data_IF_932664276112
#
_entry.id   IF_932664276112
#
_cell.length_a   1.000
_cell.length_b   1.000
_cell.length_c   1.000
_cell.angle_alpha   90.00
_cell.angle_beta   90.00
_cell.angle_gamma   90.00
#
_symmetry.space_group_name_H-M   'P 1'
#
loop_
_entity.id
_entity.type
_entity.pdbx_description
1 polymer ?
#
# COMPACT_ATOMS: atom_id res chain seq x y z
N UNK A 1 34.65 -30.77 -92.09
CA UNK A 1 34.09 -29.92 -91.70
C UNK A 1 34.17 -29.86 -90.14
N UNK A 2 34.11 -28.81 -89.34
CA UNK A 2 34.44 -28.60 -87.58
C UNK A 2 33.30 -28.28 -87.20
N UNK A 3 33.26 -29.02 -86.04
CA UNK A 3 32.01 -29.52 -84.98
C UNK A 3 31.63 -27.81 -84.02
N UNK A 4 30.50 -27.44 -83.26
CA UNK A 4 30.53 -26.57 -82.49
C UNK A 4 30.85 -26.43 -81.06
N UNK A 5 31.48 -25.30 -80.50
CA UNK A 5 32.02 -25.06 -79.58
C UNK A 5 30.76 -24.49 -78.31
N UNK A 6 30.84 -25.26 -77.50
CA UNK A 6 30.19 -24.86 -75.74
C UNK A 6 31.04 -23.56 -75.59
N UNK A 7 30.19 -23.16 -75.19
CA UNK A 7 30.60 -21.90 -73.82
C UNK A 7 29.88 -22.06 -72.83
N UNK A 8 30.41 -22.05 -71.24
CA UNK A 8 30.28 -22.07 -70.01
C UNK A 8 30.16 -20.94 -69.38
N UNK A 9 28.78 -20.58 -68.47
CA UNK A 9 28.51 -20.00 -68.08
C UNK A 9 29.88 -19.56 -66.79
N UNK A 10 29.71 -18.02 -66.97
CA UNK A 10 30.47 -17.43 -65.87
C UNK A 10 29.57 -16.09 -65.01
N UNK A 11 29.22 -16.43 -63.91
CA UNK A 11 28.64 -15.75 -62.78
C UNK A 11 29.31 -14.32 -62.47
N UNK A 12 29.37 -13.52 -62.56
CA UNK A 12 29.59 -12.19 -62.26
C UNK A 12 28.98 -11.70 -61.23
N UNK A 13 29.40 -11.77 -59.65
CA UNK A 13 28.36 -11.29 -58.76
C UNK A 13 29.30 -9.67 -58.81
N UNK A 14 28.20 -8.73 -58.78
CA UNK A 14 28.79 -7.54 -58.05
C UNK A 14 28.48 -7.29 -56.92
N UNK A 15 29.65 -6.62 -56.23
CA UNK A 15 29.45 -6.43 -54.85
C UNK A 15 29.57 -5.13 -54.80
N UNK A 16 28.26 -4.60 -54.36
CA UNK A 16 28.05 -3.14 -53.86
C UNK A 16 28.29 -3.28 -52.62
N UNK A 17 29.28 -2.25 -52.10
CA UNK A 17 29.51 -1.94 -50.58
C UNK A 17 28.56 -0.57 -50.55
N UNK A 18 27.81 -0.73 -49.67
CA UNK A 18 26.88 0.20 -49.02
C UNK A 18 27.89 0.72 -47.24
N UNK A 19 28.26 1.73 -47.68
CA UNK A 19 29.16 2.81 -47.16
C UNK A 19 27.77 3.32 -46.07
N UNK A 20 27.85 3.17 -44.97
CA UNK A 20 27.20 3.16 -43.45
C UNK A 20 27.83 4.81 -43.13
N UNK A 21 27.36 5.49 -43.77
CA UNK A 21 27.46 7.24 -42.70
C UNK A 21 27.45 6.82 -41.57
N UNK A 22 27.65 6.65 -40.57
CA UNK A 22 27.61 7.11 -39.25
C UNK A 22 27.31 8.53 -38.63
N UNK A 23 26.06 8.98 -38.94
CA UNK A 23 25.88 10.16 -37.83
C UNK A 23 25.85 9.81 -36.67
N UNK A 24 26.94 10.35 -35.97
CA UNK A 24 27.07 10.50 -34.40
C UNK A 24 25.63 11.33 -33.75
N UNK A 25 24.76 10.57 -33.56
CA UNK A 25 23.79 11.58 -32.35
C UNK A 25 24.49 11.89 -31.21
N UNK A 26 24.74 12.53 -30.75
CA UNK A 26 25.32 13.16 -29.49
C UNK A 26 23.91 13.00 -28.93
N UNK A 27 22.90 11.84 -28.38
CA UNK A 27 22.26 12.32 -27.37
C UNK A 27 22.71 12.64 -25.91
N UNK A 28 22.33 13.94 -26.21
CA UNK A 28 22.69 14.05 -24.66
C UNK A 28 21.51 13.58 -23.80
N UNK A 29 22.23 12.72 -22.86
CA UNK A 29 21.27 11.98 -21.87
C UNK A 29 21.03 12.99 -20.94
N UNK A 30 19.70 13.59 -20.86
CA UNK A 30 19.38 14.73 -20.03
C UNK A 30 18.70 14.26 -18.54
N UNK A 31 19.81 14.31 -18.01
CA UNK A 31 19.99 13.24 -16.20
C UNK A 31 19.18 14.69 -15.45
N UNK A 32 18.59 13.65 -14.33
CA UNK A 32 17.23 13.70 -14.05
C UNK A 32 17.06 15.33 -12.68
N UNK A 33 17.53 16.28 -13.12
CA UNK A 33 17.54 17.35 -12.00
C UNK A 33 16.32 17.86 -11.39
N UNK A 34 15.08 17.84 -12.25
CA UNK A 34 14.22 17.91 -11.70
C UNK A 34 13.30 17.20 -11.03
N UNK A 35 13.35 15.70 -11.30
CA UNK A 35 12.89 14.64 -10.70
C UNK A 35 13.48 14.50 -9.36
N UNK A 36 14.82 14.84 -9.14
CA UNK A 36 15.69 14.83 -7.85
C UNK A 36 15.09 15.90 -6.98
N UNK A 37 15.16 17.20 -7.44
CA UNK A 37 14.91 18.56 -7.13
C UNK A 37 13.26 18.31 -5.89
N UNK A 38 12.38 17.50 -7.02
CA UNK A 38 10.65 17.08 -6.31
C UNK A 38 11.09 16.00 -5.56
N UNK A 39 11.55 15.40 -5.42
CA UNK A 39 11.91 14.24 -4.22
C UNK A 39 12.69 14.71 -3.34
N UNK A 40 13.80 15.59 -3.31
CA UNK A 40 13.84 15.94 -2.24
C UNK A 40 12.83 17.11 -1.14
N UNK A 41 12.38 18.08 -1.29
CA UNK A 41 11.08 18.55 -0.67
C UNK A 41 10.25 17.71 0.08
N UNK A 42 9.79 16.66 -1.01
CA UNK A 42 8.53 15.43 -0.59
C UNK A 42 9.56 14.50 0.86
N UNK A 43 10.87 14.54 0.71
CA UNK A 43 11.44 13.90 1.69
C UNK A 43 11.41 14.63 2.86
N UNK A 44 11.76 15.87 2.90
CA UNK A 44 11.92 17.52 3.70
C UNK A 44 10.83 17.45 4.53
N UNK A 45 10.09 17.59 3.41
CA UNK A 45 9.28 18.31 4.39
C UNK A 45 7.44 16.73 4.94
N UNK A 46 8.16 15.63 4.99
CA UNK A 46 7.61 14.48 5.58
C UNK A 46 7.57 14.14 6.73
N UNK A 47 6.01 14.48 7.56
CA UNK A 47 5.97 14.27 8.91
C UNK A 47 6.26 12.91 9.13
N UNK A 48 6.39 12.10 8.80
CA UNK A 48 6.64 10.27 8.60
C UNK A 48 7.16 9.73 7.27
N UNK A 49 7.99 8.95 7.70
CA UNK A 49 9.21 8.52 6.62
C UNK A 49 9.20 6.42 6.53
N UNK A 50 7.57 6.29 6.69
CA UNK A 50 7.81 5.08 6.82
C UNK A 50 7.27 4.08 5.37
N UNK A 51 7.26 3.09 4.87
CA UNK A 51 6.66 2.50 3.97
C UNK A 51 5.86 3.37 3.18
N UNK A 52 4.93 2.69 4.16
CA UNK A 52 3.37 3.12 3.59
C UNK A 52 3.37 4.51 3.85
N UNK A 53 3.66 5.47 4.42
CA UNK A 53 3.93 6.61 4.16
C UNK A 53 4.16 7.77 2.60
N UNK A 54 5.60 6.69 2.48
CA UNK A 54 6.00 6.64 0.74
C UNK A 54 5.13 6.28 -0.36
N UNK A 55 4.12 4.83 0.16
CA UNK A 55 3.10 4.97 -0.70
C UNK A 55 1.59 5.81 -0.86
N UNK A 56 1.56 6.09 0.50
CA UNK A 56 0.44 7.17 0.47
C UNK A 56 0.90 9.03 -0.55
N UNK A 57 2.52 9.05 -0.61
CA UNK A 57 3.02 10.15 -1.33
C UNK A 57 2.73 9.84 -2.75
N UNK A 58 3.26 9.11 -3.06
CA UNK A 58 3.54 8.76 -4.36
C UNK A 58 2.13 8.26 -5.51
N UNK A 59 1.44 7.61 -4.69
CA UNK A 59 -0.44 7.79 -5.27
C UNK A 59 -1.12 9.68 -5.10
N UNK A 60 -0.19 9.86 -4.26
CA UNK A 60 -1.41 11.03 -3.94
C UNK A 60 -2.32 11.29 -3.16
N UNK A 61 -2.46 9.72 -1.95
CA UNK A 61 -3.56 9.80 -1.61
C UNK A 61 -3.72 11.23 -0.12
N UNK A 62 -5.11 10.95 0.87
CA UNK A 62 -4.77 11.47 1.69
C UNK A 62 -4.21 11.11 2.52
N UNK A 63 -3.42 11.89 3.32
CA UNK A 63 -2.78 11.03 4.78
C UNK A 63 -3.34 11.98 6.40
N UNK A 64 -4.59 11.99 5.98
CA UNK A 64 -5.40 12.68 7.22
C UNK A 64 -6.91 13.16 6.94
N UNK A 65 -7.88 13.01 7.78
CA UNK A 65 -9.36 13.65 7.99
C UNK A 65 -9.63 14.62 7.48
N UNK A 66 -10.37 15.22 6.56
CA UNK A 66 -11.54 16.26 6.62
C UNK A 66 -12.20 17.02 7.30
N UNK A 67 -12.36 17.63 8.04
CA UNK A 67 -13.71 18.30 8.78
C UNK A 67 -14.32 17.06 9.73
N UNK A 68 -15.18 16.64 9.75
CA UNK A 68 -16.25 15.98 10.56
C UNK A 68 -16.08 14.51 9.95
N UNK A 69 -15.49 14.40 9.18
CA UNK A 69 -15.48 13.11 8.35
C UNK A 69 -15.18 11.90 8.82
N UNK A 70 -16.29 10.77 9.05
CA UNK A 70 -15.88 9.68 9.45
C UNK A 70 -15.17 8.29 8.43
N UNK A 71 -15.00 7.48 9.80
CA UNK A 71 -14.60 6.18 8.38
C UNK A 71 -14.82 5.67 7.56
N UNK A 72 -16.26 5.79 7.16
CA UNK A 72 -17.01 5.42 6.22
C UNK A 72 -16.61 6.49 5.10
N UNK A 73 -16.95 7.52 5.41
CA UNK A 73 -16.60 8.38 4.42
C UNK A 73 -14.93 8.58 3.90
N UNK A 74 -13.71 8.44 4.63
CA UNK A 74 -12.82 8.65 4.53
C UNK A 74 -12.67 7.05 3.65
N UNK A 75 -12.99 6.07 3.75
CA UNK A 75 -13.46 4.48 3.14
C UNK A 75 -13.66 5.05 1.67
N UNK A 76 -15.18 5.65 1.55
CA UNK A 76 -15.44 5.95 0.12
C UNK A 76 -15.17 6.75 -0.79
N UNK A 77 -14.34 7.86 0.15
CA UNK A 77 -13.04 8.71 -0.92
C UNK A 77 -12.63 7.95 -1.74
N UNK A 78 -11.46 6.76 -1.02
CA UNK A 78 -10.36 6.24 -1.31
C UNK A 78 -10.90 5.45 -1.90
N UNK A 79 -11.96 4.47 -1.92
CA UNK A 79 -12.10 3.21 -2.92
C UNK A 79 -12.46 3.90 -3.95
N UNK A 80 -13.19 5.06 -4.12
CA UNK A 80 -13.59 5.83 -5.17
C UNK A 80 -11.80 6.21 -6.28
N UNK A 81 -10.93 6.73 -5.49
CA UNK A 81 -9.29 7.05 -5.61
C UNK A 81 -8.54 5.73 -6.45
N UNK A 82 -9.35 4.84 -5.77
CA UNK A 82 -8.37 3.41 -5.90
C UNK A 82 -9.28 3.16 -7.27
N UNK A 83 -10.14 3.46 -7.17
CA UNK A 83 -11.27 2.50 -8.42
C UNK A 83 -10.78 3.47 -9.86
N UNK A 84 -10.52 4.47 -9.64
CA UNK A 84 -10.07 5.54 -10.93
C UNK A 84 -8.66 5.58 -11.22
N UNK A 85 -7.75 5.24 -10.34
CA UNK A 85 -6.13 5.10 -10.75
C UNK A 85 -6.29 3.65 -11.30
N UNK A 86 -7.14 2.17 -10.55
CA UNK A 86 -6.88 0.95 -11.03
C UNK A 86 -7.00 0.94 -12.69
N UNK A 87 -8.47 1.62 -13.02
CA UNK A 87 -8.82 1.70 -14.56
C UNK A 87 -8.19 2.47 -15.18
N UNK A 88 -6.68 3.32 -14.93
CA UNK A 88 -6.61 4.37 -15.64
C UNK A 88 -5.14 4.09 -15.75
N UNK A 89 -3.98 3.99 -14.43
CA UNK A 89 -2.72 3.91 -14.49
C UNK A 89 -2.56 3.40 -12.48
N UNK A 90 -2.33 2.31 -13.18
CA UNK A 90 -1.59 1.01 -11.78
C UNK A 90 -1.53 1.90 -10.51
N UNK A 91 -1.73 1.36 -9.63
CA UNK A 91 -1.16 1.81 -8.34
C UNK A 91 0.64 1.26 -8.09
N UNK A 92 1.08 2.33 -7.71
CA UNK A 92 2.34 2.54 -7.46
C UNK A 92 2.51 1.72 -5.64
N UNK A 93 4.04 1.40 -5.87
CA UNK A 93 4.10 1.26 -4.28
C UNK A 93 5.58 0.86 -4.11
N UNK A 94 6.36 1.04 -3.01
CA UNK A 94 7.48 1.00 -3.11
C UNK A 94 8.17 -0.74 -3.17
N UNK A 95 9.65 -0.72 -3.73
CA UNK A 95 9.55 -2.18 -4.09
C UNK A 95 9.58 -2.98 -2.92
N UNK A 96 10.17 -2.55 -1.92
CA UNK A 96 10.10 -3.01 -0.49
C UNK A 96 9.69 -2.21 0.03
N UNK A 97 9.42 -3.06 1.59
CA UNK A 97 9.19 -2.74 2.95
C UNK A 97 7.43 -2.16 2.69
N UNK A 98 7.06 -2.66 1.71
CA UNK A 98 4.95 -2.73 1.51
C UNK A 98 4.62 -3.20 0.32
N UNK A 99 4.93 -4.49 1.13
CA UNK A 99 4.36 -5.73 0.02
C UNK A 99 3.21 -5.39 -0.45
N UNK A 100 2.20 -6.80 -1.01
CA UNK A 100 1.27 -6.63 -1.18
C UNK A 100 0.53 -7.22 -0.27
N UNK A 101 0.84 -8.05 0.46
CA UNK A 101 0.09 -8.19 2.09
C UNK A 101 -0.02 -7.22 2.69
N UNK A 102 0.63 -6.14 2.53
CA UNK A 102 0.60 -4.66 3.26
C UNK A 102 -0.40 -3.92 2.95
N UNK A 103 -0.75 -3.88 1.31
CA UNK A 103 -1.42 -3.26 0.36
C UNK A 103 -3.18 -3.99 0.98
N UNK A 104 -3.05 -4.91 0.76
CA UNK A 104 -4.35 -5.47 1.04
C UNK A 104 -4.43 -5.67 2.48
N UNK A 105 -3.61 -5.36 3.32
CA UNK A 105 -4.27 -4.99 4.62
C UNK A 105 -4.10 -3.79 5.21
N UNK A 106 -3.86 -3.16 4.43
CA UNK A 106 -4.28 -1.32 4.52
C UNK A 106 -5.52 -0.83 3.85
N UNK A 107 -5.77 -1.94 2.70
CA UNK A 107 -6.98 -1.52 2.07
C UNK A 107 -8.41 -2.61 3.37
N UNK A 108 -8.11 -3.72 4.18
CA UNK A 108 -8.73 -3.97 5.23
C UNK A 108 -8.89 -3.10 6.25
N UNK A 109 -7.81 -2.59 7.15
CA UNK A 109 -7.68 -1.36 8.01
C UNK A 109 -9.26 -0.40 7.87
N UNK A 110 -8.78 0.23 6.60
CA UNK A 110 -9.29 1.38 6.41
C UNK A 110 -11.24 0.64 5.56
N UNK A 111 -11.69 -0.35 5.55
CA UNK A 111 -13.22 -0.72 4.93
C UNK A 111 -13.45 -0.65 6.53
N UNK A 112 -14.82 0.62 5.91
CA UNK A 112 -15.89 0.64 6.66
C UNK A 112 -17.18 -0.29 6.56
N UNK A 113 -17.33 -0.47 5.43
CA UNK A 113 -18.33 -1.31 5.22
C UNK A 113 -18.31 -2.29 3.72
N UNK A 114 -19.36 -3.25 3.98
CA UNK A 114 -19.41 -4.46 2.94
C UNK A 114 -20.40 -5.40 3.21
N UNK A 115 -20.39 -6.95 2.66
CA UNK A 115 -21.85 -7.39 2.74
C UNK A 115 -21.06 -8.97 3.42
N UNK A 116 -19.68 -9.26 3.66
CA UNK A 116 -19.42 -10.28 4.14
C UNK A 116 -18.30 -9.99 4.98
N UNK A 117 -17.26 -10.32 4.63
CA UNK A 117 -15.68 -9.77 5.22
C UNK A 117 -15.08 -9.17 4.71
N UNK A 118 -13.76 -8.80 5.22
CA UNK A 118 -12.58 -7.83 4.88
C UNK A 118 -13.39 -6.55 5.47
N UNK A 119 -14.00 -6.33 6.73
CA UNK A 119 -14.27 -4.94 6.95
C UNK A 119 -13.14 -4.99 8.23
N UNK A 120 -12.34 -4.46 8.39
CA UNK A 120 -11.44 -3.46 9.42
C UNK A 120 -12.01 -2.71 10.36
N UNK A 121 -12.39 -1.79 9.54
CA UNK A 121 -12.82 -0.43 10.70
C UNK A 121 -12.09 0.04 11.28
N UNK A 122 -10.95 -0.04 10.60
CA UNK A 122 -9.69 0.29 11.81
C UNK A 122 -9.95 2.20 12.34
N UNK A 123 -9.70 2.32 11.47
CA UNK A 123 -9.91 4.17 11.39
C UNK A 123 -10.55 4.26 11.91
N UNK A 124 -11.88 3.77 12.30
CA UNK A 124 -13.05 4.27 13.63
C UNK A 124 -12.58 4.84 14.55
N UNK A 125 -10.98 4.70 15.28
CA UNK A 125 -10.68 4.73 16.47
C UNK A 125 -9.40 5.22 16.02
N UNK A 126 -8.49 4.42 14.80
CA UNK A 126 -7.20 4.47 14.37
C UNK A 126 -6.64 5.53 13.64
N UNK A 127 -7.43 6.69 14.00
CA UNK A 127 -7.46 7.81 13.10
C UNK A 127 -6.22 8.57 12.44
N UNK A 128 -5.70 8.75 10.89
CA UNK A 128 -4.64 9.66 10.60
C UNK A 128 -4.12 10.63 10.64
N UNK A 129 -2.70 11.02 11.28
CA UNK A 129 -2.24 10.61 10.56
C UNK A 129 -1.06 9.67 11.44
N UNK A 130 -1.56 9.65 13.12
CA UNK A 130 -1.24 9.25 13.76
C UNK A 130 -1.66 7.72 14.33
N UNK A 131 -2.78 7.36 13.41
CA UNK A 131 -3.50 6.15 13.94
C UNK A 131 -4.05 5.90 15.20
N UNK A 132 -4.44 7.17 15.85
CA UNK A 132 -5.10 6.80 16.88
C UNK A 132 -5.99 8.25 17.22
N UNK A 133 -7.52 8.18 17.39
CA UNK A 133 -8.21 9.46 17.89
C UNK A 133 -7.83 9.68 19.67
N UNK A 134 -6.60 9.74 20.14
CA UNK A 134 -6.77 9.83 21.53
C UNK A 134 -7.84 9.67 22.40
N UNK A 135 -8.93 8.64 22.01
CA UNK A 135 -10.19 8.50 23.14
C UNK A 135 -10.16 7.47 23.36
N UNK A 136 -10.67 7.23 24.40
CA UNK A 136 -11.30 5.81 25.13
C UNK A 136 -12.22 5.35 24.14
N UNK A 137 -12.18 3.79 24.35
CA UNK A 137 -13.61 3.36 23.98
C UNK A 137 -13.44 1.72 24.43
N UNK A 138 -14.75 1.41 24.58
CA UNK A 138 -15.47 -0.44 24.98
C UNK A 138 -14.52 -0.80 23.93
N UNK A 139 -14.01 -1.89 23.76
CA UNK A 139 -13.60 -3.00 23.02
C UNK A 139 -13.95 -4.32 23.82
N UNK A 140 -14.05 -4.52 24.74
CA UNK A 140 -14.46 -5.82 25.33
C UNK A 140 -13.43 -6.20 26.12
N UNK A 141 -12.20 -5.78 26.56
CA UNK A 141 -10.45 -6.14 26.81
C UNK A 141 -10.70 -5.61 28.36
N UNK A 142 -11.74 -4.97 28.69
CA UNK A 142 -11.57 -4.55 29.97
C UNK A 142 -12.81 -4.07 30.51
N UNK A 143 -13.37 -3.45 31.83
CA UNK A 143 -14.51 -2.71 31.86
C UNK A 143 -14.43 -1.60 31.79
N UNK A 144 -13.68 -0.86 31.88
CA UNK A 144 -13.51 0.27 31.56
C UNK A 144 -13.01 0.64 30.31
N UNK A 145 -13.15 1.76 29.54
CA UNK A 145 -13.26 2.44 28.46
C UNK A 145 -11.39 2.32 28.76
N UNK A 146 -10.33 1.81 27.59
CA UNK A 146 -9.49 2.22 27.63
C UNK A 146 -8.81 3.14 26.38
N UNK A 147 -7.42 3.74 26.47
CA UNK A 147 -7.05 4.64 25.78
C UNK A 147 -6.81 3.80 24.20
N UNK A 148 -6.83 4.63 23.26
CA UNK A 148 -6.54 4.19 21.38
C UNK A 148 -5.30 4.41 21.57
N UNK A 149 -4.24 3.44 21.19
CA UNK A 149 -2.91 4.06 21.68
C UNK A 149 -3.06 4.26 19.48
N UNK A 150 -1.30 5.17 19.50
CA UNK A 150 -1.17 5.31 18.00
C UNK A 150 -0.30 3.89 17.26
N UNK A 151 -0.78 3.71 16.24
CA UNK A 151 -0.17 2.23 15.99
C UNK A 151 1.36 2.59 15.28
N UNK A 152 2.06 3.65 15.31
CA UNK A 152 3.03 3.45 14.63
C UNK A 152 4.26 3.15 15.68
N UNK A 153 5.32 3.08 14.85
CA UNK A 153 6.45 2.50 15.66
C UNK A 153 5.95 1.28 16.55
N UNK A 154 5.49 0.27 16.24
CA UNK A 154 4.99 -0.83 16.92
C UNK A 154 6.19 -2.01 17.11
N UNK A 155 6.94 -1.86 16.34
CA UNK A 155 8.03 -2.54 16.18
C UNK A 155 8.72 -3.48 17.80
N UNK A 156 8.78 -2.47 18.53
CA UNK A 156 9.28 -2.29 20.09
C UNK A 156 8.42 -3.11 20.71
N UNK A 157 7.46 -2.84 20.57
CA UNK A 157 6.33 -3.81 21.85
C UNK A 157 6.48 -5.04 21.86
N UNK A 158 6.43 -5.57 23.01
CA UNK A 158 6.56 -7.45 23.15
C UNK A 158 5.36 -7.83 23.20
N UNK A 159 4.28 -7.07 23.54
CA UNK A 159 2.96 -7.63 23.85
C UNK A 159 2.24 -6.38 23.81
N UNK A 160 0.68 -6.62 23.79
CA UNK A 160 -0.30 -5.88 22.99
C UNK A 160 -1.57 -5.67 24.02
N UNK A 161 -2.61 -4.67 23.52
CA UNK A 161 -3.49 -3.67 24.86
C UNK A 161 -2.78 -3.84 26.36
N UNK A 162 -3.63 -2.94 26.91
CA UNK A 162 -3.11 -2.42 28.30
C UNK A 162 -2.88 -3.18 28.85
N UNK A 163 -2.89 -4.39 28.86
CA UNK A 163 -2.74 -5.60 30.27
C UNK A 163 -1.66 -6.92 29.40
N UNK A 164 -1.69 -6.36 28.29
CA UNK A 164 -0.46 -7.40 27.49
C UNK A 164 -1.16 -8.61 27.16
N UNK A 165 -2.72 -8.64 27.18
CA UNK A 165 -3.15 -10.00 26.62
C UNK A 165 -3.14 -10.72 25.15
N UNK A 166 -2.13 -10.25 24.13
CA UNK A 166 -2.04 -10.47 23.14
C UNK A 166 -0.36 -10.07 23.34
N UNK A 167 0.58 -11.20 22.83
CA UNK A 167 1.59 -11.76 22.26
C UNK A 167 2.04 -11.21 21.40
N UNK A 168 1.30 -11.30 19.88
CA UNK A 168 1.60 -10.86 18.60
C UNK A 168 0.89 -9.94 18.19
N UNK A 169 0.98 -9.46 16.88
CA UNK A 169 -0.03 -8.30 16.57
C UNK A 169 -1.39 -9.01 15.97
N UNK A 170 -0.90 -10.27 15.40
CA UNK A 170 -1.96 -11.18 14.66
C UNK A 170 -3.20 -11.42 15.78
N UNK A 171 -2.53 -11.78 17.17
CA UNK A 171 -2.99 -11.88 18.44
C UNK A 171 -4.40 -10.88 18.77
N UNK A 172 -3.62 -9.61 18.59
CA UNK A 172 -4.24 -8.37 18.95
C UNK A 172 -5.34 -8.18 17.84
N UNK A 173 -5.14 -8.05 16.78
CA UNK A 173 -6.20 -8.23 15.32
C UNK A 173 -7.37 -9.27 15.88
N UNK A 174 -6.88 -10.07 15.83
CA UNK A 174 -7.96 -11.76 16.13
C UNK A 174 -9.01 -11.22 17.33
N UNK A 175 -8.40 -10.92 18.29
CA UNK A 175 -9.25 -10.40 19.17
C UNK A 175 -10.22 -9.16 19.30
N UNK A 176 -9.94 -8.23 18.15
CA UNK A 176 -11.19 -7.57 18.02
C UNK A 176 -11.99 -8.24 16.66
N UNK A 177 -11.74 -9.48 15.93
CA UNK A 177 -12.20 -9.91 15.51
C UNK A 177 -13.23 -10.61 16.12
N UNK A 178 -12.91 -11.21 17.19
CA UNK A 178 -13.53 -12.02 18.04
C UNK A 178 -14.55 -11.30 18.63
N UNK A 179 -14.05 -9.89 19.12
CA UNK A 179 -15.07 -9.15 20.26
C UNK A 179 -16.13 -8.47 19.33
N UNK A 180 -16.10 -8.41 18.09
CA UNK A 180 -16.93 -8.27 16.71
C UNK A 180 -17.91 -8.61 16.47
N UNK A 181 -17.23 -9.99 17.04
CA UNK A 181 -18.14 -11.11 16.48
C UNK A 181 -19.40 -10.92 18.37
N UNK A 182 -18.58 -11.32 18.60
CA UNK A 182 -19.26 -10.84 20.27
C UNK A 182 -20.06 -9.95 20.02
N UNK A 183 -20.14 -9.20 19.80
CA UNK A 183 -20.67 -7.58 19.88
C UNK A 183 -21.98 -7.51 19.25
N UNK A 184 -22.04 -8.43 17.55
CA UNK A 184 -23.24 -8.84 16.87
C UNK A 184 -23.90 -9.65 17.08
N UNK A 185 -23.66 -10.84 18.08
CA UNK A 185 -24.05 -11.73 18.58
C UNK A 185 -25.22 -11.19 19.84
N UNK A 186 -24.42 -10.42 20.78
CA UNK A 186 -24.86 -9.62 22.01
C UNK A 186 -24.64 -8.27 22.38
N UNK A 187 -25.91 -7.82 21.83
CA UNK A 187 -25.57 -6.09 22.15
C UNK A 187 -25.34 -5.74 23.48
N UNK A 188 -25.23 -6.42 24.68
CA UNK A 188 -25.38 -6.75 25.90
C UNK A 188 -24.08 -6.50 26.50
N UNK A 189 -23.13 -6.97 25.59
CA UNK A 189 -21.55 -7.22 25.80
C UNK A 189 -21.08 -5.70 26.34
N UNK A 190 -21.27 -4.90 26.00
CA UNK A 190 -20.60 -3.32 26.26
C UNK A 190 -20.14 -2.85 25.66
N UNK A 191 -19.82 -3.85 23.96
CA UNK A 191 -18.46 -3.78 23.32
C UNK A 191 -19.08 -2.55 22.48
N UNK A 192 -18.73 -1.71 21.95
CA UNK A 192 -19.06 -0.44 20.85
C UNK A 192 -19.64 -0.77 19.32
N UNK A 193 -20.04 -0.34 18.84
CA UNK A 193 -20.79 -0.91 17.60
C UNK A 193 -19.77 -0.94 16.37
N UNK A 194 -18.74 -0.04 16.47
CA UNK A 194 -17.65 0.66 16.13
C UNK A 194 -16.61 -0.86 15.48
N UNK A 195 -16.46 -1.91 17.09
CA UNK A 195 -15.90 -3.05 16.93
C UNK A 195 -16.86 -4.36 16.28
N UNK A 196 -17.60 -4.06 16.53
CA UNK A 196 -19.47 -4.91 15.77
C UNK A 196 -19.13 -5.04 14.25
N UNK A 197 -18.48 -4.24 13.76
CA UNK A 197 -18.51 -3.99 12.23
C UNK A 197 -17.20 -4.85 12.06
N UNK A 198 -16.13 -4.97 12.77
CA UNK A 198 -15.14 -5.70 12.63
C UNK A 198 -15.04 -7.36 11.91
N UNK A 199 -15.10 -7.97 10.77
CA UNK A 199 -15.27 -9.06 9.94
C UNK A 199 -13.80 -9.59 9.09
N UNK A 200 -13.08 -10.50 9.70
CA UNK A 200 -11.88 -10.52 9.06
C UNK A 200 -11.64 -12.34 8.97
N UNK A 201 -11.05 -12.43 8.16
CA UNK A 201 -10.85 -14.42 7.99
C UNK A 201 -9.14 -14.06 8.60
N UNK A 202 -8.05 -14.83 8.81
CA UNK A 202 -7.03 -15.37 9.51
C UNK A 202 -6.18 -14.43 8.54
N UNK A 203 -6.57 -14.78 7.08
CA UNK A 203 -5.54 -14.56 5.99
C UNK A 203 -5.61 -12.98 6.05
N UNK A 204 -6.74 -12.24 6.12
CA UNK A 204 -6.44 -10.89 6.59
C UNK A 204 -6.29 -10.54 7.82
N UNK A 205 -6.37 -11.15 8.35
CA UNK A 205 -5.92 -11.28 9.91
C UNK A 205 -3.88 -10.66 9.70
N UNK A 206 -3.39 -11.38 9.18
CA UNK A 206 -1.67 -11.20 8.75
C UNK A 206 -1.60 -10.11 7.49
N UNK A 207 -2.57 -9.96 6.64
CA UNK A 207 -2.25 -8.68 5.88
C UNK A 207 -3.04 -7.83 6.53
N UNK A 208 -3.86 -7.26 7.75
CA UNK A 208 -3.59 -6.39 8.31
C UNK A 208 -2.20 -5.82 9.43
N UNK A 209 -1.93 -7.67 10.23
CA UNK A 209 -0.70 -7.23 10.52
C UNK A 209 0.60 -7.05 9.99
N UNK A 210 0.88 -7.39 8.83
CA UNK A 210 1.78 -6.74 7.43
C UNK A 210 1.64 -5.09 7.07
N UNK A 211 0.42 -4.69 7.14
CA UNK A 211 0.32 -3.21 6.94
C UNK A 211 0.81 -2.69 7.92
N UNK A 212 0.40 -3.01 9.43
CA UNK A 212 0.79 -2.51 10.62
C UNK A 212 2.75 -2.39 11.09
N UNK A 213 3.22 -3.36 9.98
CA UNK A 213 4.22 -3.27 10.42
C UNK A 213 5.09 -2.65 9.22
N UNK A 214 4.16 -1.97 8.49
CA UNK A 214 4.60 -1.29 7.56
C UNK A 214 5.02 0.20 7.80
N UNK A 215 4.39 0.15 9.61
CA UNK A 215 4.13 1.43 9.90
C UNK A 215 5.59 1.95 10.65
N UNK A 216 6.56 1.27 10.86
CA UNK A 216 7.84 1.45 10.99
C UNK A 216 8.63 2.88 10.66
N UNK A 217 9.26 3.83 11.41
CA UNK A 217 9.73 4.82 10.37
C UNK A 217 11.37 4.11 9.98
N UNK A 218 11.62 4.65 8.59
CA UNK A 218 13.26 4.86 8.34
C UNK A 218 13.71 6.15 8.12
N UNK A 219 14.83 5.88 8.26
CA UNK A 219 15.93 7.10 7.84
C UNK A 219 15.55 7.54 6.67
N UNK A 220 15.58 9.09 6.34
CA UNK A 220 15.07 10.10 5.21
C UNK A 220 16.17 9.49 4.32
N UNK A 221 17.32 8.84 4.24
CA UNK A 221 17.77 8.03 2.90
C UNK A 221 16.51 7.04 2.64
N UNK A 222 16.47 6.12 3.76
CA UNK A 222 15.57 4.79 2.60
C UNK A 222 14.40 5.41 2.48
N UNK A 223 13.82 6.46 2.99
CA UNK A 223 12.18 6.96 2.61
C UNK A 223 13.00 7.23 1.14
N UNK A 224 13.56 8.02 0.78
CA UNK A 224 13.94 8.43 -0.48
C UNK A 224 13.68 7.17 -1.38
N UNK A 225 14.76 6.38 -1.17
CA UNK A 225 14.77 5.39 -1.66
C UNK A 225 13.81 4.56 -2.24
N UNK A 226 12.64 4.06 -1.18
CA UNK A 226 10.94 4.17 -1.89
C UNK A 226 10.32 4.80 -1.87
N UNK A 227 10.72 6.32 -2.62
CA UNK A 227 9.61 6.97 -3.35
C UNK A 227 10.33 7.22 -4.78
N UNK A 228 11.93 6.41 -5.40
CA UNK A 228 12.17 6.40 -6.60
C UNK A 228 12.66 5.14 -6.91
N UNK A 229 12.43 3.80 -6.14
CA UNK A 229 12.27 2.29 -6.40
C UNK A 229 10.55 2.16 -6.06
N UNK A 230 10.15 1.97 -7.51
CA UNK A 230 8.66 1.91 -7.57
C UNK A 230 8.49 0.57 -8.06
N UNK A 231 7.87 -0.26 -7.15
CA UNK A 231 6.64 -1.33 -8.32
C UNK A 231 5.78 -0.92 -8.56
N UNK A 232 4.99 -0.89 -9.93
CA UNK A 232 3.39 -0.65 -9.89
C UNK A 232 3.11 -2.29 -10.85
N UNK A 233 2.15 -2.59 -10.20
CA UNK A 233 0.99 -3.43 -10.12
C UNK A 233 -0.49 -2.97 -10.51
N UNK A 234 -0.93 -3.72 -11.25
CA UNK A 234 -2.55 -4.05 -11.86
C UNK A 234 -2.72 -4.58 -10.34
N UNK A 235 -4.05 -3.57 -9.98
CA UNK A 235 -4.36 -4.03 -8.78
C UNK A 235 -5.92 -4.93 -8.97
N UNK A 236 -5.68 -6.38 -8.93
CA UNK A 236 -7.47 -6.70 -8.90
C UNK A 236 -7.71 -6.29 -7.91
N UNK A 237 -9.20 -4.99 -7.62
CA UNK A 237 -9.88 -4.74 -6.77
C UNK A 237 -10.98 -5.99 -6.75
N UNK A 238 -10.64 -6.59 -6.35
CA UNK A 238 -12.24 -7.16 -6.49
C UNK A 238 -12.94 -7.15 -4.78
N UNK A 239 -13.89 -6.30 -4.64
CA UNK A 239 -14.54 -5.21 -3.75
C UNK A 239 -16.00 -5.64 -3.96
N UNK A 240 -16.53 -6.68 -4.57
CA UNK A 240 -17.36 -7.56 -4.54
C UNK A 240 -18.15 -8.43 -4.62
N UNK A 241 -17.13 -9.04 -3.43
CA UNK A 241 -17.87 -10.00 -2.40
C UNK A 241 -17.80 -10.04 -0.97
#
# INVERSE_FOLDING_TARGET
MRSPKGKENRTMWIKTTVVFAAVGALLFAAQPARAQSASGRVVEDAKYTSPYDAFMKMNRFREQFVGDEDAGDYWGFMESRLGNQAGRILIKRPAEGFSDDAFRGWMMFIRAYGDATGIGNCTACHTLPDFTDGQKHHIGTADEPVDTPSLRNLAKKKAFFHNGSAATLEEAIQRHVDNGRIARQDKRAGVEIEVGKIALTEKQVREVAAFLRSLEPVERSQFRDYLINVVIQPVELDFAK
#
